data_IF_545541060509
#
_entry.id   IF_545541060509
#
_cell.length_a   1.000
_cell.length_b   1.000
_cell.length_c   1.000
_cell.angle_alpha   90.00
_cell.angle_beta   90.00
_cell.angle_gamma   90.00
#
_symmetry.space_group_name_H-M   'P 1'
#
loop_
_entity.id
_entity.type
_entity.pdbx_description
1 polymer ?
#
# COMPACT_ATOMS: atom_id res chain seq x y z
N UNK A 1 30.22 23.48 78.24
CA UNK A 1 28.69 22.60 78.17
C UNK A 1 28.40 22.57 77.06
N UNK A 2 28.73 21.27 75.94
CA UNK A 2 28.21 21.21 74.74
C UNK A 2 27.26 20.17 74.68
N UNK A 3 26.57 20.75 73.78
CA UNK A 3 25.36 19.62 74.08
C UNK A 3 25.64 18.99 72.46
N UNK A 4 26.23 17.83 72.34
CA UNK A 4 26.04 16.74 71.22
C UNK A 4 24.90 16.28 70.59
N UNK A 5 24.08 16.88 69.50
CA UNK A 5 22.79 16.84 68.71
C UNK A 5 23.08 15.51 68.01
N UNK A 6 22.54 14.09 68.33
CA UNK A 6 22.46 13.43 67.69
C UNK A 6 22.24 13.40 66.10
N UNK A 7 22.63 11.97 65.11
CA UNK A 7 21.59 12.31 63.95
C UNK A 7 20.68 11.64 63.89
N UNK A 8 19.70 12.06 62.63
CA UNK A 8 18.56 11.71 62.34
C UNK A 8 18.80 9.91 61.98
N UNK A 9 17.97 8.84 62.53
CA UNK A 9 17.98 7.51 61.71
C UNK A 9 17.20 7.76 60.32
N UNK A 10 18.10 7.64 58.87
CA UNK A 10 16.86 7.76 57.71
C UNK A 10 16.63 6.40 57.80
N UNK A 11 14.99 6.68 57.84
CA UNK A 11 13.86 5.54 57.51
C UNK A 11 14.04 4.92 56.23
N UNK A 12 14.23 3.62 56.59
CA UNK A 12 14.67 2.94 55.13
C UNK A 12 13.26 2.80 54.15
N UNK A 13 12.82 2.82 53.13
CA UNK A 13 11.42 2.66 52.08
C UNK A 13 11.09 1.45 52.52
N UNK A 14 9.91 1.31 52.73
CA UNK A 14 8.96 0.16 53.13
C UNK A 14 9.37 -0.74 51.77
N UNK A 15 8.88 -2.20 51.33
CA UNK A 15 8.91 -2.92 50.40
C UNK A 15 7.64 -2.71 49.54
N UNK A 16 6.77 -2.19 49.88
CA UNK A 16 5.82 -1.59 48.98
C UNK A 16 5.75 -0.54 48.15
N UNK A 17 6.68 0.52 48.13
CA UNK A 17 6.55 1.93 47.63
C UNK A 17 7.32 1.58 45.90
N UNK A 18 7.62 0.35 45.85
CA UNK A 18 7.91 0.18 44.42
C UNK A 18 6.53 -0.54 43.45
N UNK A 19 5.25 -0.18 43.91
CA UNK A 19 4.48 -0.30 42.73
C UNK A 19 4.51 1.09 41.83
N UNK A 20 4.83 0.88 40.81
CA UNK A 20 5.19 1.67 39.60
C UNK A 20 3.90 1.83 39.11
N UNK A 21 3.47 2.35 37.73
CA UNK A 21 2.41 2.99 37.16
C UNK A 21 1.83 2.16 36.10
N UNK A 22 2.27 0.52 36.25
CA UNK A 22 1.84 -0.43 35.61
C UNK A 22 0.25 -0.85 35.90
N UNK A 23 -0.43 -0.80 36.99
CA UNK A 23 -1.61 -1.46 37.24
C UNK A 23 -2.95 -1.17 36.70
N UNK A 24 -2.45 0.41 35.98
CA UNK A 24 -3.57 1.15 35.21
C UNK A 24 -3.93 1.11 34.10
N UNK A 25 -3.53 0.33 33.34
CA UNK A 25 -4.02 -0.30 31.83
C UNK A 25 -4.86 -1.05 31.66
N UNK A 26 -4.94 -2.34 32.12
CA UNK A 26 -5.76 -3.25 31.34
C UNK A 26 -7.15 -3.44 31.73
N UNK A 27 -7.82 -2.05 32.06
CA UNK A 27 -9.25 -2.01 32.38
C UNK A 27 -10.16 -0.89 30.78
N UNK A 28 -9.18 -0.31 30.32
CA UNK A 28 -9.98 0.81 29.22
C UNK A 28 -9.85 -0.22 27.59
N UNK A 29 -9.48 -1.49 27.46
CA UNK A 29 -9.68 -1.75 26.18
C UNK A 29 -10.98 -2.29 25.86
N UNK A 30 -11.89 -2.66 26.32
CA UNK A 30 -13.05 -3.36 26.53
C UNK A 30 -14.56 -2.52 26.39
N UNK A 31 -14.22 -1.21 26.06
CA UNK A 31 -15.24 -0.02 25.50
C UNK A 31 -15.98 -0.43 24.11
N UNK A 32 -16.97 -1.07 23.85
CA UNK A 32 -17.41 -1.42 22.43
C UNK A 32 -16.86 0.00 21.62
N UNK A 33 -16.54 0.25 20.96
CA UNK A 33 -16.54 1.13 19.77
C UNK A 33 -17.52 1.35 19.67
N UNK A 34 -17.72 2.90 20.12
CA UNK A 34 -18.87 4.13 19.18
C UNK A 34 -19.00 3.70 17.63
N UNK A 35 -20.09 3.76 17.72
CA UNK A 35 -20.62 3.82 15.62
C UNK A 35 -19.93 5.03 15.17
N UNK A 36 -19.55 6.09 16.03
CA UNK A 36 -19.08 7.17 15.51
C UNK A 36 -17.36 6.62 15.25
N UNK A 37 -16.81 5.82 15.99
CA UNK A 37 -15.07 6.00 16.07
C UNK A 37 -15.24 4.99 15.06
N UNK A 38 -16.51 4.06 14.74
CA UNK A 38 -15.79 2.98 13.71
C UNK A 38 -16.23 4.28 12.43
N UNK A 39 -17.18 5.02 12.61
CA UNK A 39 -17.13 5.74 10.95
C UNK A 39 -15.74 6.34 10.79
N UNK A 40 -15.48 6.95 11.65
CA UNK A 40 -14.28 7.47 11.58
C UNK A 40 -13.31 6.48 10.80
N UNK A 41 -12.94 5.56 11.64
CA UNK A 41 -11.90 4.39 11.09
C UNK A 41 -11.72 3.84 9.91
N UNK A 42 -12.87 4.03 9.01
CA UNK A 42 -13.38 3.44 7.79
C UNK A 42 -13.78 4.38 6.95
N UNK A 43 -14.17 5.57 7.33
CA UNK A 43 -14.16 6.67 6.01
C UNK A 43 -13.14 6.85 5.23
N UNK A 44 -11.25 7.12 5.50
CA UNK A 44 -10.52 6.88 4.87
C UNK A 44 -10.54 5.78 3.16
N UNK A 45 -10.90 4.74 3.80
CA UNK A 45 -11.15 3.55 2.78
C UNK A 45 -11.90 4.25 1.22
N UNK A 46 -12.98 4.92 1.80
CA UNK A 46 -13.74 5.76 0.87
C UNK A 46 -13.32 7.04 -0.10
N UNK A 47 -12.47 7.70 0.63
CA UNK A 47 -11.87 8.66 0.54
C UNK A 47 -10.27 8.83 -0.24
N UNK A 48 -9.98 7.43 -0.45
CA UNK A 48 -8.96 7.04 -1.57
C UNK A 48 -9.43 7.02 -3.09
N UNK A 49 -10.62 6.76 -3.23
CA UNK A 49 -11.05 7.32 -4.57
C UNK A 49 -11.32 8.47 -5.04
N UNK A 50 -11.73 9.58 -3.86
CA UNK A 50 -11.90 10.87 -4.31
C UNK A 50 -10.65 11.70 -5.19
N UNK A 51 -9.65 11.65 -4.73
CA UNK A 51 -8.60 12.28 -5.62
C UNK A 51 -8.11 11.10 -6.34
N UNK A 52 -8.12 9.55 -6.61
CA UNK A 52 -8.25 9.37 -8.27
C UNK A 52 -9.25 9.67 -8.85
N UNK A 53 -10.58 9.96 -9.14
CA UNK A 53 -11.24 10.38 -9.99
C UNK A 53 -10.92 11.74 -10.23
N UNK A 54 -10.82 13.15 -9.23
CA UNK A 54 -10.08 13.78 -9.50
C UNK A 54 -8.75 14.04 -10.03
N UNK A 55 -8.15 13.07 -9.87
CA UNK A 55 -7.08 12.99 -10.70
C UNK A 55 -6.98 12.95 -12.41
N UNK A 56 -7.59 12.19 -12.63
CA UNK A 56 -8.33 11.96 -14.34
C UNK A 56 -8.90 13.14 -14.79
N UNK A 57 -8.88 13.78 -13.92
CA UNK A 57 -9.64 15.14 -14.73
C UNK A 57 -8.46 16.03 -16.14
N UNK A 58 -7.46 15.71 -15.16
CA UNK A 58 -6.07 16.69 -15.74
C UNK A 58 -5.49 15.44 -16.61
N UNK A 59 -5.75 14.46 -17.28
CA UNK A 59 -5.26 14.00 -17.83
C UNK A 59 -6.06 14.80 -19.49
N UNK A 60 -5.16 14.70 -20.46
CA UNK A 60 -5.25 15.67 -21.79
C UNK A 60 -5.23 15.13 -22.85
N UNK A 61 -3.95 14.82 -22.91
CA UNK A 61 -3.17 13.36 -24.38
C UNK A 61 -2.07 12.83 -23.67
N UNK A 62 -1.72 11.65 -23.99
CA UNK A 62 -0.89 10.91 -24.20
C UNK A 62 0.95 11.93 -24.55
N UNK A 63 1.78 11.78 -23.60
CA UNK A 63 2.99 12.32 -24.18
C UNK A 63 3.72 11.30 -24.67
N UNK A 64 4.19 11.49 -26.37
CA UNK A 64 4.50 10.01 -26.82
C UNK A 64 5.79 9.69 -26.30
N UNK A 65 6.48 10.65 -26.64
CA UNK A 65 7.99 10.61 -26.04
C UNK A 65 7.99 10.31 -24.84
N UNK A 66 7.51 10.72 -23.46
CA UNK A 66 7.53 9.98 -22.36
C UNK A 66 7.03 8.75 -22.11
N UNK A 67 6.23 8.14 -23.13
CA UNK A 67 5.62 6.57 -23.44
C UNK A 67 6.60 6.02 -23.69
N UNK A 68 7.21 6.28 -25.07
CA UNK A 68 8.38 5.39 -25.49
C UNK A 68 9.41 5.14 -24.78
N UNK A 69 9.94 6.08 -23.95
CA UNK A 69 10.77 6.09 -23.01
C UNK A 69 10.42 5.16 -21.94
N UNK A 70 9.01 4.69 -21.35
CA UNK A 70 8.81 4.23 -20.40
C UNK A 70 8.82 2.46 -20.52
N UNK A 71 8.34 2.65 -22.15
CA UNK A 71 8.76 1.33 -23.20
C UNK A 71 9.99 0.90 -23.18
N UNK A 72 11.00 1.48 -23.80
CA UNK A 72 11.85 1.02 -23.59
C UNK A 72 12.65 0.81 -22.38
N UNK A 73 12.39 1.47 -21.43
CA UNK A 73 12.74 1.04 -19.86
C UNK A 73 12.18 -0.83 -19.83
N UNK A 74 11.58 -1.06 -19.70
CA UNK A 74 10.70 -1.62 -19.55
C UNK A 74 11.16 -2.96 -20.84
N UNK A 75 11.40 -2.86 -21.56
CA UNK A 75 12.57 -3.71 -22.31
C UNK A 75 13.67 -4.10 -22.00
N UNK A 76 14.69 -2.82 -21.59
CA UNK A 76 15.55 -3.21 -21.38
C UNK A 76 15.51 -4.08 -19.76
N UNK A 77 14.64 -3.77 -19.06
CA UNK A 77 14.42 -4.54 -17.63
C UNK A 77 14.10 -6.16 -17.95
N UNK A 78 13.11 -6.34 -19.26
CA UNK A 78 12.73 -7.61 -18.96
C UNK A 78 13.89 -8.51 -20.14
N UNK A 79 14.48 -7.68 -20.48
CA UNK A 79 15.47 -8.15 -21.91
C UNK A 79 15.30 -8.30 -23.11
N UNK A 80 13.53 -7.69 -23.28
CA UNK A 80 13.11 -8.27 -24.69
C UNK A 80 13.65 -7.87 -25.99
N UNK A 81 14.04 -8.22 -26.71
CA UNK A 81 14.64 -8.44 -28.09
C UNK A 81 13.90 -6.74 -29.20
N UNK A 82 14.28 -5.48 -29.61
CA UNK A 82 13.52 -4.86 -30.22
C UNK A 82 12.94 -5.12 -31.60
N UNK A 83 13.91 -5.78 -32.21
CA UNK A 83 14.11 -6.64 -33.37
C UNK A 83 12.94 -7.95 -33.63
N UNK A 84 12.32 -8.64 -32.05
CA UNK A 84 11.91 -9.61 -32.51
C UNK A 84 11.25 -9.92 -31.29
N UNK A 85 9.84 -9.24 -30.73
CA UNK A 85 8.74 -9.32 -29.49
C UNK A 85 8.27 -10.83 -29.47
N UNK A 86 9.28 -11.89 -29.76
CA UNK A 86 8.71 -12.77 -29.20
C UNK A 86 8.10 -12.77 -27.62
N UNK A 87 6.64 -12.31 -27.60
CA UNK A 87 5.55 -12.99 -26.65
C UNK A 87 6.06 -14.21 -25.76
N UNK A 88 6.57 -13.31 -24.51
CA UNK A 88 6.71 -14.86 -23.52
C UNK A 88 5.51 -15.34 -22.99
N UNK A 89 5.08 -16.67 -23.43
CA UNK A 89 3.67 -17.17 -23.26
C UNK A 89 3.60 -17.70 -22.19
N UNK A 90 2.68 -17.16 -21.15
CA UNK A 90 2.43 -17.13 -19.55
C UNK A 90 1.60 -18.38 -19.69
N UNK A 91 2.07 -19.53 -18.79
CA UNK A 91 1.27 -20.50 -18.58
C UNK A 91 0.01 -19.88 -17.68
N UNK A 92 -0.97 -20.70 -18.07
CA UNK A 92 -2.91 -20.51 -17.43
C UNK A 92 -2.96 -20.16 -16.26
N UNK A 93 -2.47 -20.99 -15.24
CA UNK A 93 -2.22 -21.13 -13.87
C UNK A 93 -1.88 -20.11 -13.45
N UNK A 94 -0.24 -19.58 -13.73
CA UNK A 94 0.28 -18.12 -13.76
C UNK A 94 -0.92 -16.56 -13.82
N UNK A 95 -1.12 -17.10 -15.37
CA UNK A 95 -2.47 -16.32 -15.59
C UNK A 95 -3.06 -15.81 -14.50
N UNK A 96 -3.84 -16.78 -14.40
CA UNK A 96 -4.85 -16.75 -13.39
C UNK A 96 -5.03 -16.05 -11.82
N UNK A 97 -3.59 -16.61 -11.52
CA UNK A 97 -2.84 -16.18 -10.32
C UNK A 97 -2.82 -14.44 -10.44
N UNK A 98 -1.59 -14.25 -11.23
CA UNK A 98 -1.52 -13.00 -11.18
C UNK A 98 -2.67 -11.47 -11.75
N UNK A 99 -3.86 -12.49 -12.31
CA UNK A 99 -4.89 -11.64 -12.42
C UNK A 99 -5.78 -11.68 -11.28
N UNK A 100 -5.79 -12.79 -10.11
CA UNK A 100 -6.79 -12.43 -9.09
C UNK A 100 -5.63 -11.66 -8.22
N UNK A 101 -4.23 -11.57 -8.00
CA UNK A 101 -3.78 -10.95 -6.70
C UNK A 101 -3.88 -9.53 -7.82
N UNK A 102 -3.96 -9.38 -9.05
CA UNK A 102 -4.69 -7.77 -9.07
C UNK A 102 -5.96 -6.87 -8.70
N UNK A 103 -7.06 -8.20 -9.15
CA UNK A 103 -8.16 -7.94 -8.44
C UNK A 103 -8.24 -7.68 -6.84
N UNK A 104 -7.41 -8.68 -5.84
CA UNK A 104 -7.45 -8.33 -4.70
C UNK A 104 -6.70 -7.32 -4.03
N UNK A 105 -6.05 -6.16 -4.95
CA UNK A 105 -5.81 -5.24 -4.68
C UNK A 105 -6.93 -4.16 -4.18
N UNK A 106 -8.12 -4.02 -4.39
CA UNK A 106 -9.06 -3.27 -4.19
C UNK A 106 -9.91 -3.43 -2.48
N UNK A 107 -10.38 -5.08 -1.88
CA UNK A 107 -10.44 -5.48 -1.01
C UNK A 107 -8.88 -5.37 0.31
N UNK A 108 -7.74 -5.45 -0.29
CA UNK A 108 -7.14 -5.58 0.72
C UNK A 108 -6.43 -4.43 1.47
N UNK A 109 -6.86 -3.44 0.78
CA UNK A 109 -6.62 -2.35 2.04
C UNK A 109 -8.40 -2.33 2.92
N UNK A 110 -9.15 -2.40 2.99
CA UNK A 110 -10.12 -2.43 4.06
C UNK A 110 -10.08 -3.33 4.83
N UNK A 111 -9.29 -4.70 4.16
CA UNK A 111 -9.21 -6.28 4.72
C UNK A 111 -8.11 -5.67 5.86
N UNK A 112 -6.65 -5.14 5.76
CA UNK A 112 -6.00 -4.82 6.43
C UNK A 112 -6.34 -4.19 7.42
N UNK A 113 -7.15 -2.99 7.49
CA UNK A 113 -7.69 -2.46 8.31
C UNK A 113 -8.87 -3.32 9.33
N UNK A 114 -9.26 -4.39 8.99
CA UNK A 114 -10.17 -5.14 9.27
C UNK A 114 -9.32 -6.28 10.34
N UNK A 115 -8.31 -6.54 9.84
CA UNK A 115 -7.30 -7.42 10.55
C UNK A 115 -5.95 -6.74 11.81
N UNK A 116 -6.45 -5.35 11.60
CA UNK A 116 -6.01 -4.65 12.87
C UNK A 116 -6.93 -4.53 14.02
N UNK A 117 -8.07 -4.70 13.64
CA UNK A 117 -9.36 -4.89 14.37
C UNK A 117 -9.68 -6.34 15.27
N UNK A 118 -9.28 -7.28 14.38
CA UNK A 118 -9.64 -8.70 14.35
C UNK A 118 -8.68 -8.82 15.75
N UNK A 119 -7.15 -8.29 15.48
CA UNK A 119 -5.88 -8.23 16.50
C UNK A 119 -6.09 -7.60 18.03
N UNK A 120 -7.35 -6.43 17.87
CA UNK A 120 -7.66 -5.60 18.89
C UNK A 120 -6.60 -4.85 18.98
N UNK A 121 -5.90 -4.39 17.52
CA UNK A 121 -4.95 -3.29 17.45
C UNK A 121 -5.59 -2.35 17.07
N UNK A 122 -6.64 -1.92 16.95
CA UNK A 122 -7.74 -0.88 16.34
C UNK A 122 -6.86 0.85 16.70
N UNK A 123 -6.29 1.00 17.32
CA UNK A 123 -5.52 1.83 18.52
C UNK A 123 -4.35 2.47 17.19
N UNK A 124 -4.26 1.44 16.22
CA UNK A 124 -3.38 1.52 15.06
C UNK A 124 -3.73 2.27 13.65
N UNK A 125 -4.78 2.35 13.94
CA UNK A 125 -6.04 2.57 12.79
C UNK A 125 -5.71 3.87 12.21
N UNK A 126 -4.90 5.12 13.07
CA UNK A 126 -4.28 6.46 12.23
C UNK A 126 -3.04 6.10 11.59
N UNK A 127 -2.10 5.41 12.37
CA UNK A 127 -0.81 4.81 11.81
C UNK A 127 -1.14 4.25 10.03
N UNK A 128 -2.41 3.07 10.65
CA UNK A 128 -2.10 2.34 9.03
C UNK A 128 -3.09 3.43 8.01
N UNK A 129 -4.00 4.39 8.01
CA UNK A 129 -4.05 4.95 7.51
C UNK A 129 -3.33 6.91 7.02
N UNK A 130 -2.13 6.90 7.85
CA UNK A 130 -1.32 7.87 7.44
C UNK A 130 -0.13 7.36 6.51
N UNK A 131 0.20 6.23 6.79
CA UNK A 131 0.93 5.30 5.48
C UNK A 131 0.23 5.13 3.99
N UNK A 132 -0.80 4.27 4.53
CA UNK A 132 -1.78 4.63 2.92
C UNK A 132 -1.90 5.39 2.70
N UNK A 133 -2.65 6.51 3.12
CA UNK A 133 -2.70 7.74 2.47
C UNK A 133 -2.10 8.83 2.07
N UNK A 134 -0.81 8.58 3.14
CA UNK A 134 0.35 9.66 2.55
C UNK A 134 0.98 9.23 1.26
N UNK A 135 1.20 7.48 1.26
CA UNK A 135 1.71 7.06 0.12
C UNK A 135 1.33 6.67 -1.03
N UNK A 136 -0.04 6.87 -1.20
CA UNK A 136 -1.15 6.83 -2.51
C UNK A 136 -1.33 8.57 -2.50
N UNK A 137 -1.29 9.68 -2.14
CA UNK A 137 -1.69 10.61 -2.43
C UNK A 137 -0.25 11.29 -2.97
N UNK A 138 1.26 10.73 -2.60
CA UNK A 138 2.51 11.31 -3.02
C UNK A 138 2.36 10.94 -4.48
N UNK A 139 1.56 9.55 -4.57
CA UNK A 139 2.05 9.02 -5.78
C UNK A 139 0.58 9.66 -7.17
N UNK A 140 -0.18 10.05 -6.40
CA UNK A 140 -1.63 10.80 -7.04
C UNK A 140 -1.27 12.40 -7.27
N UNK A 141 0.00 12.44 -6.89
CA UNK A 141 0.44 13.78 -6.66
C UNK A 141 0.93 14.26 -7.97
N UNK A 142 1.95 13.26 -8.29
CA UNK A 142 2.82 13.45 -9.41
C UNK A 142 2.23 13.03 -11.05
N UNK A 143 0.90 12.23 -10.83
CA UNK A 143 0.28 11.30 -12.14
C UNK A 143 -0.36 12.78 -13.28
N UNK A 144 -0.77 14.13 -12.51
CA UNK A 144 -1.27 14.77 -13.45
C UNK A 144 0.25 15.27 -14.31
N UNK A 145 1.52 15.35 -13.95
CA UNK A 145 2.50 15.42 -14.51
C UNK A 145 2.83 14.61 -15.72
N UNK A 146 2.19 13.52 -15.35
CA UNK A 146 2.78 12.27 -16.41
C UNK A 146 1.61 11.44 -17.05
N UNK A 147 1.84 12.44 -18.33
CA UNK A 147 0.52 11.99 -19.24
C UNK A 147 0.66 11.02 -19.71
N UNK A 148 0.69 9.65 -19.35
CA UNK A 148 0.78 8.62 -20.40
C UNK A 148 -0.13 7.43 -20.42
N UNK A 149 -0.23 6.41 -21.37
CA UNK A 149 -1.56 5.16 -21.41
C UNK A 149 -0.92 4.07 -20.54
N UNK A 150 -1.80 3.75 -20.03
CA UNK A 150 -0.96 2.18 -19.55
C UNK A 150 -1.04 1.24 -20.72
N UNK A 151 0.13 0.19 -20.81
CA UNK A 151 0.32 -0.62 -21.28
C UNK A 151 -0.18 -1.23 -22.19
N UNK A 152 -1.58 -2.01 -21.65
CA UNK A 152 -2.13 -2.52 -22.27
C UNK A 152 -2.87 -2.35 -23.47
N UNK A 153 -2.69 -0.38 -23.65
CA UNK A 153 -3.51 0.30 -24.23
C UNK A 153 -2.70 0.72 -25.60
N UNK A 154 -1.65 -0.01 -25.51
CA UNK A 154 -0.53 0.37 -26.28
C UNK A 154 -0.54 -1.16 -27.32
N UNK A 155 -0.81 -1.03 -28.66
CA UNK A 155 -0.77 -2.45 -29.39
C UNK A 155 0.71 -2.96 -29.68
N UNK A 156 1.49 -2.20 -29.75
CA UNK A 156 3.29 -2.44 -29.56
C UNK A 156 3.58 -2.75 -28.63
N UNK A 157 3.32 -2.62 -27.45
CA UNK A 157 3.43 -2.58 -26.38
C UNK A 157 4.19 -4.18 -25.62
N UNK A 158 2.93 -5.45 -25.54
CA UNK A 158 2.76 -6.36 -25.53
C UNK A 158 4.02 -7.39 -24.89
N UNK A 159 4.44 -7.50 -23.96
CA UNK A 159 5.27 -8.01 -23.18
C UNK A 159 5.65 -9.21 -23.32
N UNK A 160 4.05 -10.00 -22.76
CA UNK A 160 3.65 -10.93 -22.68
C UNK A 160 2.11 -11.89 -23.01
N UNK A 161 2.65 -12.70 -23.70
CA UNK A 161 1.16 -13.42 -24.08
C UNK A 161 0.27 -14.06 -23.21
N UNK A 162 -0.46 -13.25 -22.53
CA UNK A 162 -1.63 -13.47 -21.17
C UNK A 162 -2.43 -14.58 -22.15
N UNK A 163 -3.19 -15.61 -21.41
CA UNK A 163 -4.28 -16.32 -21.87
C UNK A 163 -5.36 -15.67 -21.34
N UNK A 164 -6.68 -15.46 -22.45
CA UNK A 164 -7.50 -15.24 -21.97
C UNK A 164 -8.39 -15.93 -20.57
N UNK A 165 -8.49 -15.04 -19.87
CA UNK A 165 -9.30 -16.17 -18.44
C UNK A 165 -10.55 -14.69 -17.98
N UNK A 166 -11.63 -15.90 -17.35
CA UNK A 166 -12.41 -14.93 -16.85
C UNK A 166 -12.22 -13.89 -16.11
N UNK A 167 -11.07 -14.37 -14.92
CA UNK A 167 -10.85 -13.05 -14.21
C UNK A 167 -10.11 -11.85 -14.95
N UNK A 168 -9.26 -12.30 -15.85
CA UNK A 168 -8.56 -10.95 -17.20
C UNK A 168 -9.91 -10.60 -17.64
N UNK A 169 -10.65 -11.14 -17.84
CA UNK A 169 -11.93 -10.69 -18.37
C UNK A 169 -13.06 -9.41 -17.72
N UNK A 170 -12.66 -9.82 -16.12
CA UNK A 170 -13.70 -8.92 -15.31
C UNK A 170 -12.53 -7.78 -14.75
N UNK A 171 -10.90 -7.97 -14.81
CA UNK A 171 -10.23 -6.92 -14.29
C UNK A 171 -10.46 -5.56 -15.97
N UNK A 172 -10.77 -6.43 -16.34
CA UNK A 172 -10.82 -5.35 -17.83
C UNK A 172 -12.05 -5.07 -17.90
N UNK A 173 -13.21 -5.48 -17.60
CA UNK A 173 -14.35 -4.88 -17.28
C UNK A 173 -14.32 -3.78 -15.93
N UNK A 174 -13.99 -3.84 -15.29
CA UNK A 174 -13.59 -2.97 -13.77
C UNK A 174 -12.85 -2.01 -14.40
N UNK A 175 -11.88 -2.26 -14.88
CA UNK A 175 -10.96 -1.11 -15.28
C UNK A 175 -11.83 0.16 -16.66
N UNK A 176 -12.55 -0.79 -17.78
CA UNK A 176 -13.38 0.14 -18.52
C UNK A 176 -14.00 0.90 -17.34
N UNK A 177 -14.80 0.73 -16.56
CA UNK A 177 -16.14 1.93 -16.23
C UNK A 177 -15.56 2.34 -15.34
N UNK A 178 -13.96 1.93 -14.54
CA UNK A 178 -14.17 2.91 -13.28
C UNK A 178 -12.46 2.62 -12.99
N UNK A 179 -12.06 3.18 -14.07
CA UNK A 179 -10.58 4.05 -14.03
C UNK A 179 -10.54 4.77 -14.96
N UNK A 180 -9.40 5.96 -15.03
CA UNK A 180 -9.84 6.83 -14.85
C UNK A 180 -9.53 7.03 -16.74
N UNK A 181 -8.54 5.84 -17.20
CA UNK A 181 -8.84 5.59 -18.53
C UNK A 181 -6.82 6.08 -19.01
N UNK A 182 -6.83 6.78 -18.38
CA UNK A 182 -5.00 7.12 -17.88
C UNK A 182 -4.27 6.24 -17.18
N UNK A 183 -2.74 6.19 -16.81
CA UNK A 183 -2.11 5.66 -15.90
C UNK A 183 -1.79 6.52 -14.62
N UNK A 184 -2.14 6.07 -13.68
CA UNK A 184 -1.50 6.42 -12.26
C UNK A 184 0.21 6.28 -12.24
N UNK A 185 0.66 7.60 -12.18
CA UNK A 185 1.91 7.47 -11.83
C UNK A 185 2.62 8.06 -10.77
N UNK A 186 3.48 7.76 -9.81
CA UNK A 186 3.81 6.03 -9.69
C UNK A 186 2.72 5.16 -9.25
N UNK A 187 1.94 3.91 -9.42
CA UNK A 187 1.75 3.03 -8.95
C UNK A 187 1.04 3.30 -7.66
N UNK A 188 -0.19 4.15 -7.80
CA UNK A 188 -1.20 4.02 -6.66
C UNK A 188 -1.86 2.51 -5.87
N UNK A 189 -2.25 1.48 -7.27
CA UNK A 189 -2.58 0.55 -6.08
C UNK A 189 -1.27 -0.52 -5.62
N UNK A 190 -0.29 -0.30 -6.15
CA UNK A 190 0.67 -0.79 -5.55
C UNK A 190 1.56 -0.04 -4.25
N UNK A 191 1.34 1.09 -4.63
CA UNK A 191 1.85 2.07 -3.04
C UNK A 191 0.69 1.64 -1.77
N UNK A 192 -0.87 1.75 -2.51
CA UNK A 192 -1.32 1.64 -1.04
C UNK A 192 -1.47 -0.04 -0.98
N UNK A 193 -1.26 -1.00 -1.21
CA UNK A 193 -1.33 -2.62 -0.78
C UNK A 193 0.17 -2.62 -0.13
N UNK A 194 1.08 -1.76 -0.59
CA UNK A 194 2.74 -1.99 0.30
C UNK A 194 2.54 -1.52 0.96
N UNK A 195 2.28 -0.38 1.48
CA UNK A 195 2.01 0.92 2.56
C UNK A 195 1.16 -0.35 3.61
N UNK A 196 0.20 -1.08 3.36
CA UNK A 196 -0.96 -1.40 4.24
C UNK A 196 -0.04 -2.91 5.12
N UNK A 197 0.63 -3.24 3.52
CA UNK A 197 1.25 -4.38 3.91
C UNK A 197 2.53 -4.09 5.29
N UNK A 198 3.50 -3.31 5.33
CA UNK A 198 4.34 -2.57 5.81
C UNK A 198 3.70 -2.08 7.48
N UNK A 199 2.52 -1.67 7.49
CA UNK A 199 2.22 -1.37 8.58
C UNK A 199 1.82 -3.01 8.97
N UNK A 200 0.88 -4.07 8.76
CA UNK A 200 0.74 -4.96 9.27
C UNK A 200 2.09 -5.65 9.58
N UNK A 201 2.97 -5.44 8.72
CA UNK A 201 4.17 -6.22 9.20
C UNK A 201 4.67 -5.61 10.39
N UNK A 202 4.86 -4.39 10.58
CA UNK A 202 5.41 -4.24 12.17
C UNK A 202 4.29 -4.50 13.12
N UNK A 203 2.81 -4.49 13.39
CA UNK A 203 2.22 -4.94 14.40
C UNK A 203 1.47 -6.46 14.40
N UNK A 204 1.40 -6.84 13.35
CA UNK A 204 0.53 -8.07 13.17
C UNK A 204 1.55 -8.92 12.08
N UNK A 205 2.93 -9.80 12.69
CA UNK A 205 4.11 -9.64 11.66
C UNK A 205 3.53 -11.04 10.58
N UNK A 206 2.98 -12.02 10.83
CA UNK A 206 2.49 -13.15 10.01
C UNK A 206 1.80 -12.97 9.67
N UNK A 207 0.44 -12.36 9.75
CA UNK A 207 -0.57 -11.91 8.68
C UNK A 207 0.28 -10.53 7.56
N UNK A 208 1.01 -9.78 8.45
CA UNK A 208 2.00 -8.92 7.04
C UNK A 208 2.90 -9.25 6.55
N UNK A 209 3.58 -10.41 6.87
CA UNK A 209 4.47 -11.48 5.60
C UNK A 209 3.03 -12.22 4.61
N UNK A 210 1.95 -12.70 4.53
CA UNK A 210 1.03 -12.69 3.95
C UNK A 210 0.55 -11.30 3.05
N UNK A 211 0.54 -10.64 3.36
CA UNK A 211 0.01 -9.37 2.87
C UNK A 211 1.12 -8.54 1.58
N UNK A 212 2.48 -8.51 2.63
CA UNK A 212 3.61 -8.26 1.77
C UNK A 212 3.71 -8.97 1.01
N UNK A 213 3.56 -11.00 1.12
CA UNK A 213 3.73 -11.32 -0.29
C UNK A 213 2.31 -10.91 -1.54
N UNK A 214 1.33 -11.00 -0.91
CA UNK A 214 -0.10 -10.26 -2.09
C UNK A 214 0.33 -8.74 -2.77
N UNK A 215 1.24 -8.00 -1.77
CA UNK A 215 1.76 -6.77 -2.24
C UNK A 215 2.50 -6.72 -3.85
N UNK A 216 3.50 -7.81 -3.22
CA UNK A 216 4.88 -8.13 -3.99
C UNK A 216 4.15 -8.70 -5.70
N UNK A 217 2.92 -9.78 -5.21
CA UNK A 217 2.07 -10.10 -6.04
C UNK A 217 1.27 -9.32 -6.94
N UNK A 218 0.59 -8.34 -6.79
CA UNK A 218 0.15 -7.22 -7.13
C UNK A 218 0.73 -6.47 -8.30
N UNK A 219 1.85 -6.09 -7.36
CA UNK A 219 3.41 -4.91 -8.17
C UNK A 219 3.81 -5.97 -9.62
N UNK A 220 4.00 -7.34 -9.34
CA UNK A 220 4.27 -8.35 -10.55
C UNK A 220 2.81 -8.18 -11.65
N UNK A 221 2.01 -8.59 -10.90
CA UNK A 221 0.48 -8.93 -11.90
C UNK A 221 0.48 -7.21 -12.66
N UNK A 222 0.75 -5.76 -11.86
CA UNK A 222 0.57 -5.14 -12.66
C UNK A 222 1.64 -4.80 -13.78
N UNK A 223 2.32 -5.60 -13.94
CA UNK A 223 3.81 -4.99 -15.37
C UNK A 223 3.27 -6.28 -16.01
N UNK A 224 3.13 -7.54 -15.29
CA UNK A 224 2.76 -8.64 -16.04
C UNK A 224 1.65 -8.33 -17.05
N UNK A 225 0.45 -7.96 -16.51
CA UNK A 225 -1.10 -7.22 -17.15
C UNK A 225 -0.93 -6.50 -17.69
N UNK A 226 0.11 -5.66 -18.01
CA UNK A 226 0.27 -4.55 -18.97
C UNK A 226 -0.68 -3.08 -18.21
N UNK A 227 -1.14 -3.46 -17.21
CA UNK A 227 -1.31 -1.82 -16.34
C UNK A 227 -0.36 -1.10 -15.44
N UNK A 228 0.13 -1.56 -15.75
CA UNK A 228 1.34 -0.61 -15.23
C UNK A 228 2.72 -0.68 -15.82
N UNK A 229 3.75 0.40 -16.28
CA UNK A 229 5.00 0.11 -16.72
C UNK A 229 5.72 -0.47 -15.10
N UNK A 230 7.16 -1.05 -15.69
CA UNK A 230 7.62 -1.49 -14.39
C UNK A 230 8.14 -0.64 -13.69
N UNK A 231 8.51 0.85 -14.18
CA UNK A 231 9.09 2.37 -13.63
C UNK A 231 8.31 2.26 -12.86
N UNK A 232 6.99 2.75 -13.14
CA UNK A 232 6.58 3.25 -11.96
C UNK A 232 5.66 2.68 -10.87
N UNK A 233 5.76 1.21 -10.89
CA UNK A 233 5.73 0.11 -9.69
C UNK A 233 6.61 0.14 -9.01
N UNK A 234 8.31 0.24 -9.69
CA UNK A 234 9.19 0.45 -8.88
C UNK A 234 9.30 1.90 -7.58
N UNK A 235 9.10 2.80 -8.85
CA UNK A 235 9.37 4.45 -8.12
C UNK A 235 8.55 4.15 -6.65
N UNK A 236 6.93 3.44 -6.85
CA UNK A 236 5.54 3.65 -5.91
C UNK A 236 6.18 2.94 -4.62
N UNK A 237 7.19 1.56 -5.19
CA UNK A 237 7.69 0.78 -4.02
C UNK A 237 8.70 1.56 -3.35
N UNK A 238 9.77 2.32 -4.12
CA UNK A 238 10.76 3.37 -2.99
C UNK A 238 10.27 4.24 -2.65
N UNK A 239 8.55 5.12 -2.91
CA UNK A 239 8.18 6.02 -2.29
C UNK A 239 7.63 5.52 -0.83
N UNK A 240 6.81 4.21 -1.15
CA UNK A 240 6.01 3.80 0.58
C UNK A 240 7.33 3.46 1.33
N UNK A 241 8.45 2.70 0.74
CA UNK A 241 9.34 2.47 1.81
C UNK A 241 9.69 3.74 2.45
N UNK A 242 10.22 5.11 1.66
CA UNK A 242 10.47 6.46 2.14
C UNK A 242 9.20 7.17 3.35
N UNK A 243 7.93 7.22 3.03
CA UNK A 243 7.01 7.47 3.30
C UNK A 243 6.88 6.81 5.07
N UNK A 244 7.08 5.27 4.81
CA UNK A 244 7.03 4.53 5.97
C UNK A 244 8.13 4.43 6.74
N UNK A 245 9.37 4.40 6.90
CA UNK A 245 10.59 4.63 7.96
C UNK A 245 10.64 6.38 7.83
N UNK A 246 9.61 7.76 6.80
CA UNK A 246 9.52 8.62 7.92
C UNK A 246 8.54 8.65 8.65
N UNK A 247 6.99 8.46 8.62
CA UNK A 247 6.03 8.31 9.69
C UNK A 247 6.77 7.16 11.21
N UNK A 248 7.49 6.35 10.91
CA UNK A 248 8.37 5.67 12.13
C UNK A 248 8.92 6.53 12.76
N UNK A 249 9.36 7.66 12.09
CA UNK A 249 10.23 8.36 13.35
C UNK A 249 9.17 9.11 14.34
N UNK A 250 7.88 9.33 13.42
CA UNK A 250 6.63 10.19 14.11
C UNK A 250 5.79 9.14 14.84
N UNK A 251 6.27 7.63 14.66
CA UNK A 251 5.41 6.46 16.28
C UNK A 251 6.19 6.71 17.58
#
# INVERSE_FOLDING_TARGET
MEVRSRPSARLMPRPNDFAGPQALHCGEWRSPASVSSVVRDWLPAALLLVPYWQIGQFFRSPNQNLQERLAALDRFLFAIPIQHPARKRLGTALALYLELAYLIAYPLIPLGLAVLYGAGLRHHADQYWAAVLVATYVCLAVTPFVQALPPRMLADYITFDIPPTKIRALNHWILRRSSIQAITFPSAHVAASMAASLVLLAFVPWVGLVFTWLALSIAVAAVVGGYHYAADVLLAMLIVVLVFLGLRWLW
#
